data_IF_504524610503
#
_entry.id   IF_504524610503
#
_cell.length_a   1.000
_cell.length_b   1.000
_cell.length_c   1.000
_cell.angle_alpha   90.00
_cell.angle_beta   90.00
_cell.angle_gamma   90.00
#
_symmetry.space_group_name_H-M   'P 1'
#
loop_
_entity.id
_entity.type
_entity.pdbx_description
1 polymer ?
#
# COMPACT_ATOMS: atom_id res chain seq x y z
N UNK A 1 7.39 -49.14 17.23
CA UNK A 1 8.88 -47.87 17.00
C UNK A 1 8.66 -46.63 16.12
N UNK A 2 8.59 -45.43 16.18
CA UNK A 2 8.37 -44.58 15.05
C UNK A 2 8.79 -44.56 14.06
N UNK A 3 8.33 -44.62 12.78
CA UNK A 3 9.35 -44.55 11.83
C UNK A 3 10.15 -43.43 11.49
N UNK A 4 11.57 -43.43 11.31
CA UNK A 4 12.54 -42.06 11.29
C UNK A 4 11.70 -40.68 10.97
N UNK A 5 11.01 -41.28 9.91
CA UNK A 5 10.35 -39.77 8.46
C UNK A 5 9.45 -39.40 9.94
N UNK A 6 8.94 -39.93 10.77
CA UNK A 6 7.97 -39.38 12.01
C UNK A 6 8.93 -38.57 13.10
N UNK A 7 10.38 -38.67 13.04
CA UNK A 7 10.78 -38.45 13.97
C UNK A 7 12.07 -37.01 13.40
N UNK A 8 11.75 -37.06 12.35
CA UNK A 8 12.72 -36.07 11.44
C UNK A 8 11.56 -34.84 10.45
N UNK A 9 10.36 -35.14 11.05
CA UNK A 9 9.38 -34.15 10.64
C UNK A 9 9.01 -33.50 11.85
N UNK A 10 9.46 -33.94 13.16
CA UNK A 10 9.55 -33.36 14.58
C UNK A 10 10.35 -32.42 14.68
N UNK A 11 11.59 -32.69 14.40
CA UNK A 11 12.95 -31.83 14.37
C UNK A 11 12.90 -30.59 13.64
N UNK A 12 12.19 -31.02 12.27
CA UNK A 12 12.50 -29.71 11.32
C UNK A 12 11.24 -28.69 12.03
N UNK A 13 9.88 -29.26 12.56
CA UNK A 13 9.14 -28.47 12.97
C UNK A 13 9.48 -27.38 14.24
N UNK A 14 10.42 -28.32 15.11
CA UNK A 14 11.21 -27.67 16.40
C UNK A 14 12.48 -26.70 15.58
N UNK A 15 13.00 -26.84 15.05
CA UNK A 15 14.18 -25.74 14.84
C UNK A 15 13.17 -24.90 13.75
N UNK A 16 12.35 -25.24 13.25
CA UNK A 16 11.41 -23.77 12.53
C UNK A 16 10.83 -22.96 13.65
N UNK A 17 10.52 -23.66 14.87
CA UNK A 17 10.16 -22.82 15.78
C UNK A 17 11.52 -22.10 16.84
N UNK A 18 12.34 -22.59 17.08
CA UNK A 18 13.19 -22.23 17.43
C UNK A 18 13.83 -20.35 16.53
N UNK A 19 13.98 -20.80 15.38
CA UNK A 19 14.36 -19.32 14.61
C UNK A 19 13.18 -18.49 14.51
N UNK A 20 11.78 -19.27 14.86
CA UNK A 20 10.87 -17.87 15.19
C UNK A 20 10.59 -17.40 16.62
N UNK A 21 11.41 -18.12 17.64
CA UNK A 21 11.26 -17.73 19.05
C UNK A 21 11.53 -16.57 19.05
N UNK A 22 10.48 -15.56 19.64
CA UNK A 22 11.19 -14.42 20.29
C UNK A 22 10.64 -13.60 19.17
N UNK A 23 10.38 -13.39 17.87
CA UNK A 23 10.20 -12.97 16.98
C UNK A 23 8.61 -12.11 17.15
N UNK A 24 8.86 -11.62 18.10
CA UNK A 24 6.88 -10.73 18.67
C UNK A 24 7.18 -9.32 18.36
N UNK A 25 6.34 -9.14 16.99
CA UNK A 25 6.26 -7.56 16.52
C UNK A 25 6.33 -6.63 17.99
N UNK A 26 7.45 -5.80 18.10
CA UNK A 26 7.34 -5.05 19.21
C UNK A 26 6.50 -3.60 18.96
N UNK A 27 5.30 -3.99 18.31
CA UNK A 27 4.14 -2.94 18.57
C UNK A 27 3.15 -3.47 17.67
N UNK A 28 1.89 -3.73 17.97
CA UNK A 28 0.27 -3.95 16.81
C UNK A 28 0.37 -2.44 16.01
N UNK A 29 1.30 -1.78 16.19
CA UNK A 29 0.95 -0.15 15.23
C UNK A 29 2.29 -0.40 14.32
N UNK A 30 1.19 -1.38 13.14
CA UNK A 30 1.90 -0.80 11.77
C UNK A 30 2.58 0.48 11.62
N UNK A 31 3.87 0.71 11.37
CA UNK A 31 4.21 1.97 11.36
C UNK A 31 3.22 3.03 10.49
N UNK A 32 3.48 3.86 11.26
CA UNK A 32 2.41 4.72 10.92
C UNK A 32 1.75 4.72 9.36
N UNK A 33 0.50 4.26 8.91
CA UNK A 33 0.00 5.00 7.62
C UNK A 33 -0.21 7.12 8.08
N UNK A 34 1.08 7.53 7.31
CA UNK A 34 1.34 8.87 7.28
C UNK A 34 0.40 8.76 6.18
N UNK A 35 -0.94 9.72 6.07
CA UNK A 35 -1.57 9.82 5.09
C UNK A 35 -2.73 8.93 5.06
N UNK A 36 -4.09 9.29 5.56
CA UNK A 36 -5.55 8.66 4.54
C UNK A 36 -4.99 8.24 3.16
N UNK A 37 -4.64 9.19 2.38
CA UNK A 37 -4.63 8.22 0.88
C UNK A 37 -3.29 8.13 0.41
N UNK A 38 -3.06 7.02 0.10
CA UNK A 38 -1.66 6.86 -0.72
C UNK A 38 -0.94 7.57 -1.68
N UNK A 39 0.33 7.62 -1.46
CA UNK A 39 1.38 8.69 -2.27
C UNK A 39 0.43 8.97 -3.76
N UNK A 40 0.08 7.65 -4.21
CA UNK A 40 -0.34 7.75 -5.65
C UNK A 40 -1.02 8.47 -6.08
N UNK A 41 -2.78 8.19 -4.96
CA UNK A 41 -3.87 8.86 -4.81
C UNK A 41 -3.71 10.74 -4.43
N UNK A 42 -2.68 11.04 -4.29
CA UNK A 42 -2.56 12.31 -3.53
C UNK A 42 -1.97 12.89 -5.02
N UNK A 43 -0.78 12.62 -5.57
CA UNK A 43 -0.52 12.88 -6.88
C UNK A 43 -1.38 13.06 -8.02
N UNK A 44 -2.18 11.74 -8.09
CA UNK A 44 -3.63 11.96 -8.98
C UNK A 44 -4.34 12.58 -8.81
N UNK A 45 -4.89 12.96 -7.70
CA UNK A 45 -6.16 14.00 -6.59
C UNK A 45 -5.61 15.56 -7.39
N UNK A 46 -4.52 16.04 -6.73
CA UNK A 46 -3.79 17.22 -7.45
C UNK A 46 -3.79 17.42 -8.27
N UNK A 47 -3.20 16.23 -9.52
CA UNK A 47 -2.97 16.50 -11.41
C UNK A 47 -4.26 16.58 -11.63
N UNK A 48 -5.56 15.96 -11.27
CA UNK A 48 -6.73 16.36 -11.59
C UNK A 48 -7.00 17.40 -11.61
N UNK A 49 -7.72 17.51 -10.22
CA UNK A 49 -7.93 18.99 -9.66
C UNK A 49 -7.20 20.10 -10.31
N UNK A 50 -5.57 20.49 -10.43
CA UNK A 50 -5.28 21.64 -11.07
C UNK A 50 -5.55 21.73 -12.66
N UNK A 51 -5.43 20.24 -12.86
CA UNK A 51 -5.96 20.15 -14.48
C UNK A 51 -7.12 20.59 -14.77
N UNK A 52 -8.28 19.90 -14.09
CA UNK A 52 -9.63 20.41 -14.49
C UNK A 52 -9.75 21.95 -14.26
N UNK A 53 -8.97 22.70 -13.84
CA UNK A 53 -9.14 24.27 -13.54
C UNK A 53 -9.13 24.90 -15.21
N UNK A 54 -7.64 24.67 -15.58
CA UNK A 54 -6.99 24.81 -16.71
C UNK A 54 -7.99 24.36 -18.05
N UNK A 55 -8.62 23.54 -17.85
CA UNK A 55 -9.29 22.59 -18.92
C UNK A 55 -10.77 23.73 -18.77
N UNK A 56 -11.49 23.79 -17.92
CA UNK A 56 -12.30 24.62 -17.95
C UNK A 56 -12.24 26.02 -18.27
N UNK A 57 -11.23 26.51 -18.17
CA UNK A 57 -10.78 28.11 -18.68
C UNK A 57 -10.47 28.18 -20.12
N UNK A 58 -10.10 27.18 -20.79
CA UNK A 58 -9.91 27.17 -21.79
C UNK A 58 -11.32 26.99 -22.72
N UNK A 59 -11.90 26.23 -21.66
CA UNK A 59 -13.39 25.84 -22.77
C UNK A 59 -14.51 26.84 -22.47
N UNK A 60 -14.13 27.69 -21.37
CA UNK A 60 -14.95 28.89 -21.33
C UNK A 60 -14.15 29.84 -22.86
N UNK A 61 -13.07 30.09 -22.72
CA UNK A 61 -12.49 31.60 -23.52
C UNK A 61 -13.15 30.64 -24.98
N UNK A 62 -13.17 29.35 -25.18
CA UNK A 62 -13.27 28.94 -26.86
C UNK A 62 -15.16 29.40 -26.61
N UNK A 63 -15.58 28.66 -25.62
CA UNK A 63 -16.95 29.23 -26.18
C UNK A 63 -17.19 30.90 -25.74
N UNK A 64 -16.63 31.93 -25.27
CA UNK A 64 -16.80 32.83 -25.48
C UNK A 64 -16.48 33.91 -26.72
N UNK A 65 -15.28 33.07 -27.20
CA UNK A 65 -15.22 33.60 -28.92
C UNK A 65 -15.98 32.72 -29.86
N UNK A 66 -16.69 31.67 -29.14
CA UNK A 66 -17.37 31.36 -30.38
C UNK A 66 -18.89 32.32 -30.52
N UNK A 67 -19.24 33.08 -29.23
CA UNK A 67 -20.26 34.20 -29.46
C UNK A 67 -20.08 35.47 -29.59
N UNK A 68 -19.10 35.84 -29.83
CA UNK A 68 -18.44 37.29 -30.74
C UNK A 68 -18.79 37.14 -32.64
#
# INVERSE_FOLDING_TARGET
MPSNRKILQKVEAFDNNVSKRGKVPTSLVKKGRKHTVGPILLVVFIFVVIGSVIVQMLSIIQKSKIFE
#
